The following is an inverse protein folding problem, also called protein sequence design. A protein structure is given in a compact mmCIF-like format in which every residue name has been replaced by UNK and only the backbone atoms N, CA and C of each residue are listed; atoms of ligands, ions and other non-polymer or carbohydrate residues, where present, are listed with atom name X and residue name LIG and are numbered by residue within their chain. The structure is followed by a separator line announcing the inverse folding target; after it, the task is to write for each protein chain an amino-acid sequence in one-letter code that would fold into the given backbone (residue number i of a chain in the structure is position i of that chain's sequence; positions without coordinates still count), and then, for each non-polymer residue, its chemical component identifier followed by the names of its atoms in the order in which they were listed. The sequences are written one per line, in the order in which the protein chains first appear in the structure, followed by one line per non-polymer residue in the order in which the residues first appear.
data_IF_977322703825
#
_entry.id   IF_977322703825
#
_cell.length_a   1.000
_cell.length_b   1.000
_cell.length_c   1.000
_cell.angle_alpha   90.00
_cell.angle_beta   90.00
_cell.angle_gamma   90.00
#
_symmetry.space_group_name_H-M   'P 1'
#
loop_
_entity.id
_entity.type
_entity.pdbx_description
1 polymer ?
#
# COMPACT_ATOMS: atom_id res chain seq x y z
N UNK A 1 30.12 -12.57 0.96
CA UNK A 1 29.66 -13.38 -0.07
C UNK A 1 29.52 -14.87 0.73
N UNK A 2 28.41 -15.64 0.78
CA UNK A 2 28.12 -16.69 1.22
C UNK A 2 28.00 -17.32 -0.13
N UNK A 3 28.72 -19.00 -0.65
CA UNK A 3 28.33 -20.03 -0.81
C UNK A 3 27.95 -21.08 -0.82
N UNK A 4 27.44 -21.65 -2.05
CA UNK A 4 26.20 -22.79 -1.42
C UNK A 4 26.46 -23.94 -1.99
N UNK A 5 26.29 -25.00 -1.80
CA UNK A 5 26.90 -26.48 -2.34
C UNK A 5 26.08 -26.80 -3.76
N UNK A 6 26.80 -27.57 -4.18
CA UNK A 6 26.63 -28.44 -5.46
C UNK A 6 25.22 -29.01 -5.38
N UNK A 7 23.91 -29.41 -4.42
CA UNK A 7 23.32 -30.02 -4.17
C UNK A 7 22.05 -29.22 -4.12
N UNK A 8 22.45 -27.92 -3.90
CA UNK A 8 21.35 -26.64 -3.54
C UNK A 8 20.93 -25.52 -4.60
N UNK A 9 19.68 -25.60 -5.32
CA UNK A 9 18.86 -25.08 -6.57
C UNK A 9 18.71 -23.79 -6.29
N UNK A 10 18.65 -23.12 -6.89
CA UNK A 10 17.79 -21.43 -6.67
C UNK A 10 16.40 -21.74 -6.55
N UNK A 11 15.45 -22.92 -7.18
CA UNK A 11 14.50 -23.02 -7.04
C UNK A 11 14.06 -24.06 -5.33
N UNK A 12 14.89 -24.47 -4.97
CA UNK A 12 15.10 -25.18 -3.58
C UNK A 12 14.27 -23.80 -2.73
N UNK A 13 15.67 -23.18 -2.67
CA UNK A 13 16.18 -22.13 -1.28
C UNK A 13 14.40 -21.18 -1.35
N UNK A 14 13.93 -21.25 -0.28
CA UNK A 14 13.49 -20.24 0.30
C UNK A 14 13.85 -18.92 0.74
N UNK A 15 13.33 -17.81 1.36
CA UNK A 15 14.16 -16.69 1.48
C UNK A 15 13.32 -15.94 2.81
N UNK A 16 13.66 -15.69 3.71
CA UNK A 16 12.16 -15.16 4.93
C UNK A 16 12.91 -14.67 5.91
N UNK A 17 12.39 -13.24 6.28
CA UNK A 17 12.62 -11.83 6.93
C UNK A 17 12.43 -12.59 8.59
N UNK A 18 13.29 -12.31 9.35
CA UNK A 18 13.14 -13.16 10.63
C UNK A 18 12.38 -11.54 11.70
N UNK A 19 11.52 -11.74 13.11
CA UNK A 19 11.43 -10.48 13.50
C UNK A 19 12.24 -9.76 14.63
N UNK A 20 13.59 -10.59 14.70
CA UNK A 20 15.01 -9.88 15.08
C UNK A 20 15.74 -9.54 13.54
N UNK A 21 15.19 -9.09 13.21
CA UNK A 21 15.92 -8.17 11.71
C UNK A 21 16.96 -9.54 10.91
N UNK A 22 16.59 -10.66 11.21
CA UNK A 22 17.09 -11.67 10.21
C UNK A 22 17.00 -11.95 8.93
N UNK A 23 17.34 -12.74 8.40
CA UNK A 23 17.50 -13.77 7.24
C UNK A 23 17.88 -15.24 7.26
N UNK A 24 16.19 -15.72 6.75
CA UNK A 24 16.82 -17.45 6.98
C UNK A 24 16.78 -17.97 5.89
N UNK A 25 17.36 -18.76 5.29
CA UNK A 25 17.54 -19.47 4.39
C UNK A 25 17.01 -20.92 4.23
N UNK A 26 16.45 -21.65 4.00
CA UNK A 26 15.79 -22.59 3.78
C UNK A 26 15.95 -23.57 2.51
N UNK A 27 16.19 -24.76 2.32
CA UNK A 27 16.21 -25.62 1.31
C UNK A 27 14.97 -25.98 0.69
N UNK A 28 13.75 -26.30 1.90
CA UNK A 28 12.95 -27.77 1.68
C UNK A 28 13.12 -28.90 2.22
N UNK A 29 14.48 -29.30 2.66
CA UNK A 29 15.08 -30.18 3.76
C UNK A 29 14.42 -30.03 5.24
N UNK A 30 13.85 -30.64 5.86
CA UNK A 30 13.41 -30.21 7.59
C UNK A 30 14.43 -30.11 8.50
N UNK A 31 15.31 -29.37 8.81
CA UNK A 31 16.06 -29.14 9.89
C UNK A 31 17.28 -27.93 9.14
N UNK A 32 17.36 -28.27 8.25
CA UNK A 32 18.01 -27.31 7.37
C UNK A 32 17.84 -25.78 7.06
N UNK A 33 18.75 -24.95 7.58
CA UNK A 33 19.12 -23.52 7.83
C UNK A 33 19.75 -22.69 7.53
N UNK A 34 19.99 -21.90 7.25
CA UNK A 34 21.18 -20.78 7.14
C UNK A 34 20.59 -19.47 7.75
N UNK A 35 20.89 -18.99 8.95
CA UNK A 35 20.25 -17.48 9.43
C UNK A 35 21.29 -16.44 9.26
N UNK A 36 21.24 -15.90 8.89
CA UNK A 36 22.11 -14.09 8.62
C UNK A 36 21.46 -13.04 9.43
N UNK A 37 22.09 -13.18 10.51
CA UNK A 37 21.59 -12.53 11.79
C UNK A 37 21.74 -10.83 11.07
N UNK A 38 20.61 -10.23 11.79
CA UNK A 38 21.02 -8.70 11.23
C UNK A 38 21.05 -8.22 10.15
N UNK A 39 20.80 -9.27 9.08
CA UNK A 39 20.51 -8.56 7.60
C UNK A 39 19.46 -7.86 7.56
N UNK A 40 18.55 -7.32 7.77
CA UNK A 40 17.23 -6.44 7.57
C UNK A 40 17.67 -4.94 8.66
N UNK A 41 18.79 -5.12 9.14
CA UNK A 41 18.98 -3.65 9.84
C UNK A 41 20.20 -2.80 9.13
N UNK A 42 20.80 -3.09 7.92
CA UNK A 42 20.56 -1.88 6.94
C UNK A 42 22.14 -2.72 6.07
N UNK A 43 22.89 -2.04 5.02
CA UNK A 43 23.57 -2.88 4.28
C UNK A 43 24.68 -3.33 4.90
N UNK A 44 25.88 -2.77 5.67
CA UNK A 44 26.35 -3.53 6.20
C UNK A 44 26.24 -4.18 7.12
N UNK A 45 25.51 -4.89 7.59
CA UNK A 45 25.20 -6.32 8.07
C UNK A 45 25.08 -7.44 6.68
N UNK A 46 25.18 -8.73 7.95
CA UNK A 46 25.23 -10.15 6.72
C UNK A 46 25.88 -9.98 5.65
N UNK A 47 25.17 -10.72 4.94
CA UNK A 47 26.69 -11.13 3.64
C UNK A 47 25.76 -9.99 2.35
N UNK A 48 26.88 -9.41 1.24
CA UNK A 48 26.24 -9.04 0.01
C UNK A 48 25.99 -9.81 -1.16
N UNK A 49 25.91 -10.86 -0.70
CA UNK A 49 25.56 -12.05 -2.05
C UNK A 49 25.74 -13.39 -1.54
N UNK A 50 24.82 -13.94 -2.10
CA UNK A 50 24.34 -15.92 -2.17
C UNK A 50 25.37 -16.10 -3.51
N UNK A 51 25.92 -16.96 -3.91
CA UNK A 51 26.32 -17.41 -5.12
C UNK A 51 26.20 -19.02 -5.22
N UNK A 52 25.35 -20.01 -5.93
CA UNK A 52 24.96 -20.77 -6.21
C UNK A 52 26.52 -21.72 -7.04
N UNK A 53 26.57 -23.23 -6.90
CA UNK A 53 27.31 -23.48 -7.67
C UNK A 53 27.72 -23.87 -9.02
N UNK A 54 26.14 -23.19 -9.68
CA UNK A 54 25.98 -23.60 -11.33
C UNK A 54 26.38 -21.65 -11.35
N UNK A 55 26.88 -20.97 -10.34
CA UNK A 55 27.16 -19.60 -10.50
C UNK A 55 26.37 -18.49 -10.60
N UNK A 56 25.41 -19.01 -10.26
CA UNK A 56 23.94 -17.73 -10.02
C UNK A 56 24.17 -17.22 -8.98
N UNK A 57 24.08 -15.88 -8.88
CA UNK A 57 24.09 -14.96 -7.59
C UNK A 57 23.06 -14.07 -7.56
N UNK A 58 22.44 -14.61 -6.44
CA UNK A 58 21.82 -13.44 -5.90
C UNK A 58 22.30 -12.62 -5.02
N UNK A 59 22.34 -11.30 -5.88
CA UNK A 59 22.44 -10.30 -4.54
C UNK A 59 21.79 -9.20 -3.14
N UNK A 60 22.37 -8.44 -2.53
CA UNK A 60 21.40 -8.15 -1.42
C UNK A 60 20.28 -7.66 -1.68
N UNK A 61 19.88 -6.88 -2.98
CA UNK A 61 18.53 -6.38 -2.72
C UNK A 61 17.75 -7.39 -3.36
N UNK A 62 18.06 -8.32 -4.03
CA UNK A 62 17.25 -9.67 -4.29
C UNK A 62 17.27 -10.18 -3.05
N UNK A 63 18.09 -10.75 -2.47
CA UNK A 63 17.11 -11.63 -0.98
C UNK A 63 16.70 -10.54 -0.59
N UNK A 64 16.82 -8.79 -0.54
CA UNK A 64 15.94 -7.98 0.43
C UNK A 64 14.01 -8.44 -0.32
N UNK A 65 13.85 -7.95 -1.56
CA UNK A 65 12.91 -8.48 -2.35
C UNK A 65 12.42 -9.82 -2.03
N UNK A 66 13.06 -11.04 -1.86
CA UNK A 66 12.69 -12.26 -1.57
C UNK A 66 12.20 -12.17 -0.19
N UNK A 67 12.79 -11.90 0.73
CA UNK A 67 12.49 -11.57 2.03
C UNK A 67 11.12 -11.19 2.39
N UNK A 68 10.59 -10.02 1.78
CA UNK A 68 9.48 -9.16 1.66
C UNK A 68 8.40 -9.77 0.98
N UNK A 69 8.30 -11.01 0.42
CA UNK A 69 7.43 -11.53 -0.58
C UNK A 69 6.97 -13.01 0.01
N UNK A 70 5.56 -12.50 0.52
CA UNK A 70 4.89 -13.67 1.15
C UNK A 70 5.18 -15.22 0.29
N UNK A 71 3.89 -15.91 0.47
CA UNK A 71 3.70 -17.35 -0.44
C UNK A 71 2.05 -17.31 -0.46
N UNK A 72 1.23 -18.43 -0.75
CA UNK A 72 0.03 -18.30 -0.49
C UNK A 72 -0.84 -18.39 0.79
N UNK A 73 -0.12 -18.51 1.53
CA UNK A 73 -0.54 -18.76 2.89
C UNK A 73 0.38 -17.85 3.87
N UNK A 74 -0.63 -18.28 5.46
CA UNK A 74 -0.07 -16.78 6.34
C UNK A 74 1.18 -16.42 6.51
N UNK A 75 2.19 -15.40 6.46
CA UNK A 75 3.22 -15.08 6.32
C UNK A 75 3.12 -13.82 7.56
N UNK A 76 4.88 -13.80 7.91
CA UNK A 76 5.09 -12.81 8.87
C UNK A 76 6.31 -12.39 8.01
N UNK A 77 6.09 -10.79 7.37
CA UNK A 77 7.15 -10.47 6.77
C UNK A 77 7.96 -8.84 7.23
N UNK A 78 8.50 -8.48 7.29
CA UNK A 78 9.56 -8.09 8.43
C UNK A 78 10.64 -7.17 7.34
N UNK A 79 10.55 -5.40 7.23
CA UNK A 79 11.15 -5.14 6.39
C UNK A 79 12.83 -4.50 7.13
N UNK A 80 13.58 -3.33 6.18
CA UNK A 80 14.60 -2.82 6.97
C UNK A 80 14.05 -1.27 7.45
N UNK A 81 15.07 -0.13 7.62
CA UNK A 81 14.73 0.81 8.03
C UNK A 81 14.77 1.55 6.62
N UNK A 82 15.14 1.21 5.73
CA UNK A 82 14.84 1.82 4.15
C UNK A 82 13.53 1.39 3.60
N UNK A 83 13.42 1.92 2.36
CA UNK A 83 12.38 1.50 1.01
C UNK A 83 12.23 -0.37 0.81
N UNK A 84 11.35 -0.28 1.35
CA UNK A 84 11.33 -1.85 0.95
C UNK A 84 9.38 -2.33 0.09
N UNK A 85 9.64 -3.67 -0.51
CA UNK A 85 8.07 -3.60 -1.45
C UNK A 85 7.52 -5.08 -0.42
N UNK A 86 6.71 -5.31 -0.05
CA UNK A 86 5.76 -6.21 0.32
C UNK A 86 4.53 -6.41 -0.52
N UNK A 87 4.96 -8.30 -0.62
CA UNK A 87 3.33 -8.49 -1.61
C UNK A 87 3.34 -10.23 -0.54
N UNK A 88 2.00 -10.02 0.11
CA UNK A 88 2.28 -11.47 0.79
C UNK A 88 1.29 -12.43 -0.13
N UNK A 89 1.25 -12.16 -1.37
CA UNK A 89 0.81 -13.43 -2.36
C UNK A 89 -0.74 -13.92 -2.06
N UNK A 90 -0.75 -13.61 -0.67
CA UNK A 90 -2.45 -14.33 -0.53
C UNK A 90 -2.36 -15.02 0.74
N UNK A 91 -3.51 -15.23 1.79
CA UNK A 91 -3.42 -15.71 2.67
C UNK A 91 -4.10 -14.61 3.71
N UNK A 92 -3.30 -15.19 5.14
CA UNK A 92 -3.72 -13.76 6.48
C UNK A 92 -1.96 -13.48 7.01
N UNK A 93 -1.76 -12.20 5.79
CA UNK A 93 -0.83 -11.83 6.78
C UNK A 93 -0.18 -10.38 7.52
N UNK A 94 0.87 -10.92 8.22
CA UNK A 94 1.48 -9.83 8.81
C UNK A 94 2.39 -9.04 8.35
N UNK A 95 2.84 -7.44 8.28
CA UNK A 95 3.61 -6.90 8.22
C UNK A 95 4.08 -5.65 8.55
N UNK A 96 5.17 -6.06 9.36
CA UNK A 96 5.89 -4.83 10.00
C UNK A 96 6.69 -4.11 9.01
N UNK A 97 6.77 -2.90 8.64
CA UNK A 97 7.60 -2.41 7.57
C UNK A 97 8.96 -2.23 8.19
N UNK A 98 9.15 -1.13 9.18
CA UNK A 98 10.41 -1.06 9.86
C UNK A 98 10.84 0.47 9.10
N UNK A 99 9.72 1.27 8.99
CA UNK A 99 9.87 2.95 8.62
C UNK A 99 10.21 2.49 7.24
N UNK A 100 11.17 4.10 7.00
CA UNK A 100 11.42 3.79 5.31
C UNK A 100 9.93 4.56 4.48
N UNK A 101 10.34 4.70 3.30
CA UNK A 101 9.22 4.59 1.93
C UNK A 101 8.42 3.17 1.81
N UNK A 102 7.97 2.54 2.03
CA UNK A 102 7.11 1.22 1.81
C UNK A 102 6.11 1.01 0.91
N UNK A 103 6.29 0.00 0.15
CA UNK A 103 4.81 -0.28 -0.84
C UNK A 103 4.46 -1.75 -0.15
N UNK A 104 3.38 -1.50 0.22
CA UNK A 104 2.52 -2.53 0.38
C UNK A 104 1.21 -3.24 -0.65
N UNK A 105 2.10 -3.80 -1.34
CA UNK A 105 1.05 -4.85 -2.72
C UNK A 105 -0.63 -5.75 -1.80
N UNK A 106 -1.58 -5.23 -2.21
CA UNK A 106 -2.82 -6.21 -1.94
C UNK A 106 -3.76 -6.14 -3.60
N UNK A 107 -3.66 -7.92 -3.72
CA UNK A 107 -4.59 -8.15 -4.84
C UNK A 107 -6.16 -8.62 -4.34
N UNK A 108 -6.92 -8.56 -5.36
CA UNK A 108 -8.38 -9.06 -5.06
C UNK A 108 -8.33 -10.51 -4.92
N UNK A 109 -8.40 -11.11 -3.72
CA UNK A 109 -8.90 -12.25 -3.00
C UNK A 109 -7.60 -12.50 -2.61
N UNK A 110 -6.42 -11.99 -2.04
CA UNK A 110 -5.46 -12.13 -0.96
C UNK A 110 -5.79 -12.71 0.57
N UNK A 111 -7.38 -12.36 0.98
CA UNK A 111 -7.47 -12.35 2.32
C UNK A 111 -6.76 -11.08 3.23
N UNK A 112 -6.28 -11.50 4.58
CA UNK A 112 -6.41 -10.47 5.12
C UNK A 112 -4.55 -10.24 5.42
N UNK A 113 -4.64 -9.03 5.06
CA UNK A 113 -3.34 -8.11 5.73
C UNK A 113 -3.21 -7.07 7.08
N UNK A 114 -2.55 -7.69 7.40
CA UNK A 114 -2.29 -6.39 8.72
C UNK A 114 -1.09 -6.06 8.74
N UNK A 115 -1.36 -4.17 8.38
CA UNK A 115 0.33 -3.64 8.40
C UNK A 115 0.44 -2.60 9.28
N UNK A 116 1.35 -3.19 10.35
CA UNK A 116 2.18 -1.99 11.67
C UNK A 116 3.28 -1.64 11.08
N UNK A 117 2.80 -0.04 10.52
CA UNK A 117 3.89 0.61 9.87
C UNK A 117 4.21 1.99 10.81
N UNK A 118 5.61 2.45 10.95
CA UNK A 118 5.79 3.07 11.76
C UNK A 118 6.99 4.38 10.81
N UNK A 119 6.54 5.29 10.35
CA UNK A 119 8.11 5.60 9.72
C UNK A 119 7.93 7.28 10.60
N UNK A 120 8.76 7.49 11.33
CA UNK A 120 9.49 8.45 12.49
C UNK A 120 9.63 9.97 11.29
N UNK A 121 10.11 9.48 9.64
CA UNK A 121 10.49 10.99 8.89
C UNK A 121 9.59 11.65 8.97
N UNK A 122 9.69 12.68 8.83
CA UNK A 122 8.98 14.51 8.37
C UNK A 122 8.38 14.18 7.15
N UNK A 123 9.07 13.30 5.73
CA UNK A 123 8.32 12.71 4.74
C UNK A 123 7.75 11.54 4.54
N UNK A 124 7.58 10.71 5.25
CA UNK A 124 6.69 9.73 5.69
C UNK A 124 5.95 9.48 3.88
N UNK A 125 6.21 8.45 3.35
CA UNK A 125 5.36 7.82 1.92
C UNK A 125 5.33 7.08 1.59
N UNK A 126 5.23 6.02 2.64
CA UNK A 126 4.41 5.05 2.83
C UNK A 126 2.84 4.68 1.95
N UNK A 127 2.95 3.25 1.04
CA UNK A 127 2.26 3.65 -0.17
C UNK A 127 1.21 1.95 0.18
N UNK A 128 0.01 2.10 -0.04
CA UNK A 128 -0.58 0.81 -0.29
C UNK A 128 -0.91 1.22 -1.55
N UNK A 129 -1.05 -0.19 -2.05
CA UNK A 129 -1.15 -0.18 -3.51
C UNK A 129 -1.58 -1.30 -3.87
N UNK A 130 -3.30 -1.07 -4.74
CA UNK A 130 -4.13 -2.03 -4.96
C UNK A 130 -4.17 -2.61 -6.32
N UNK A 131 -4.64 -3.64 -6.57
CA UNK A 131 -4.51 -4.20 -7.44
C UNK A 131 -5.51 -4.57 -8.76
N UNK A 132 -5.67 -4.67 -9.93
CA UNK A 132 -6.79 -4.82 -10.44
C UNK A 132 -7.50 -5.64 -9.81
N UNK A 133 -9.33 -4.87 -10.33
CA UNK A 133 -10.15 -5.46 -9.59
C UNK A 133 -10.84 -5.00 -8.41
N UNK A 134 -10.23 -4.10 -7.28
CA UNK A 134 -10.27 -3.13 -6.55
C UNK A 134 -10.98 -1.84 -7.08
N UNK A 135 -11.57 -1.51 -7.16
CA UNK A 135 -11.80 -0.11 -7.38
C UNK A 135 -12.06 0.75 -5.94
N UNK A 136 -11.58 2.41 -5.90
CA UNK A 136 -12.03 3.31 -5.63
C UNK A 136 -13.47 3.29 -4.61
N UNK A 137 -14.44 3.05 -5.52
CA UNK A 137 -15.67 2.90 -5.05
C UNK A 137 -16.16 1.37 -4.35
N UNK A 138 -15.54 0.43 -4.67
CA UNK A 138 -15.90 -0.83 -4.00
C UNK A 138 -15.02 -0.88 -2.16
N UNK A 139 -14.12 0.27 -2.47
CA UNK A 139 -13.25 0.32 -1.01
C UNK A 139 -14.28 0.49 0.00
N UNK A 140 -14.60 0.51 1.43
CA UNK A 140 -15.23 1.20 2.70
C UNK A 140 -13.83 1.12 3.59
N UNK A 141 -13.70 2.27 4.93
CA UNK A 141 -12.70 2.37 5.57
C UNK A 141 -13.71 2.92 7.02
N UNK A 142 -13.13 1.91 7.71
CA UNK A 142 -13.58 1.91 9.16
C UNK A 142 -12.57 1.99 10.32
N UNK A 143 -13.01 3.46 11.23
CA UNK A 143 -11.98 3.21 11.94
C UNK A 143 -11.72 1.70 13.22
N UNK A 144 -11.02 1.58 13.67
CA UNK A 144 -10.70 0.38 14.31
C UNK A 144 -11.05 0.81 15.91
N UNK A 145 -11.58 -0.02 16.70
CA UNK A 145 -10.98 0.16 18.52
C UNK A 145 -10.09 0.71 18.98
N UNK A 146 -8.54 0.19 18.06
CA UNK A 146 -7.21 0.59 18.70
C UNK A 146 -6.45 1.66 18.06
N UNK A 147 -7.58 2.57 17.81
CA UNK A 147 -6.97 4.14 16.75
C UNK A 147 -6.47 3.28 15.57
N UNK A 148 -6.70 1.95 14.54
CA UNK A 148 -6.55 1.58 13.23
C UNK A 148 -7.42 1.64 12.59
N UNK A 149 -7.20 1.41 10.85
CA UNK A 149 -8.37 1.75 10.17
C UNK A 149 -8.52 0.03 9.41
N UNK A 150 -9.49 0.23 9.55
CA UNK A 150 -9.83 -1.49 8.52
C UNK A 150 -10.55 -0.63 6.74
N UNK A 151 -9.72 -1.65 5.90
CA UNK A 151 -10.18 -1.59 4.61
C UNK A 151 -10.97 -2.69 3.90
N UNK A 152 -12.15 -3.05 3.27
CA UNK A 152 -12.46 -3.91 3.04
C UNK A 152 -13.07 -3.87 1.74
N UNK A 153 -12.80 -4.19 0.46
CA UNK A 153 -12.90 -4.41 -1.15
C UNK A 153 -14.30 -4.74 -1.69
N UNK A 154 -15.32 -5.31 -1.05
CA UNK A 154 -16.42 -6.04 -1.17
C UNK A 154 -16.43 -7.17 -1.49
N UNK A 155 -15.00 -8.40 -1.65
CA UNK A 155 -15.05 -9.61 -1.67
C UNK A 155 -14.51 -10.17 -0.48
N UNK A 156 -15.23 -11.06 -0.11
CA UNK A 156 -15.59 -12.20 0.94
C UNK A 156 -14.35 -12.34 1.22
N UNK A 157 -14.01 -12.02 3.00
CA UNK A 157 -12.62 -12.70 3.30
C UNK A 157 -11.93 -11.64 3.33
N UNK A 158 -12.08 -11.25 2.19
CA UNK A 158 -10.66 -9.59 1.72
C UNK A 158 -11.17 -8.46 3.35
N UNK A 159 -9.19 -8.16 3.61
CA UNK A 159 -9.72 -7.12 4.41
C UNK A 159 -7.88 -6.94 5.19
N UNK A 160 -7.71 -5.10 4.93
CA UNK A 160 -6.69 -4.71 5.00
C UNK A 160 -6.69 -4.03 6.21
N UNK A 161 -6.08 -4.27 7.54
CA UNK A 161 -5.92 -3.35 8.86
C UNK A 161 -4.57 -2.65 8.85
N UNK A 162 -4.69 -1.28 9.00
CA UNK A 162 -3.62 -0.12 9.37
C UNK A 162 -3.60 -0.02 10.59
N UNK A 163 -2.46 -0.48 11.30
CA UNK A 163 -2.28 -0.87 12.73
C UNK A 163 -1.92 1.10 13.44
N UNK A 164 -2.88 1.20 14.58
CA UNK A 164 -2.20 2.79 15.03
C UNK A 164 -2.46 3.66 13.87
N UNK A 165 -3.07 3.62 12.88
CA UNK A 165 -3.12 5.08 11.69
C UNK A 165 -3.80 6.36 12.22
N UNK A 166 -4.88 6.49 13.18
CA UNK A 166 -5.06 7.60 13.75
C UNK A 166 -3.98 8.03 14.65
N UNK A 167 -3.16 7.57 15.09
CA UNK A 167 -1.88 8.32 16.34
C UNK A 167 -0.95 9.33 15.83
N UNK A 168 -1.03 9.07 14.49
CA UNK A 168 -0.22 10.33 13.90
C UNK A 168 0.04 9.92 12.31
N UNK A 169 1.00 10.89 11.67
CA UNK A 169 1.46 11.15 10.46
C UNK A 169 2.38 9.47 10.10
N UNK A 170 3.19 9.34 11.37
CA UNK A 170 3.87 8.38 11.14
C UNK A 170 3.16 6.95 10.93
N UNK A 171 2.45 6.91 11.33
CA UNK A 171 1.73 5.39 11.62
C UNK A 171 0.56 5.05 10.22
N UNK A 172 1.16 3.86 9.93
CA UNK A 172 0.66 3.11 8.66
C UNK A 172 0.86 4.01 7.07
N UNK A 173 0.03 4.06 6.03
CA UNK A 173 0.30 4.59 4.99
C UNK A 173 -0.14 6.48 4.82
N UNK A 174 0.56 6.57 3.72
CA UNK A 174 0.25 7.78 3.56
C UNK A 174 -0.92 8.07 2.10
N UNK A 175 -0.58 7.47 1.17
CA UNK A 175 -1.48 6.93 -0.11
C UNK A 175 -2.14 5.55 0.06
N UNK A 176 -3.07 5.65 -0.41
CA UNK A 176 -3.65 4.39 -1.20
C UNK A 176 -3.74 4.72 -2.56
N UNK A 177 -3.34 3.70 -3.55
CA UNK A 177 -3.50 3.97 -4.85
C UNK A 177 -4.09 2.92 -5.53
N UNK A 178 -4.91 3.34 -6.38
CA UNK A 178 -5.88 1.78 -7.33
C UNK A 178 -4.77 1.86 -8.76
N UNK A 179 -5.50 0.73 -9.24
CA UNK A 179 -5.33 0.33 -10.48
C UNK A 179 -5.13 0.86 -11.83
N UNK A 180 -6.08 2.46 -11.59
CA UNK A 180 -6.84 2.89 -12.26
C UNK A 180 -5.97 4.23 -12.72
N UNK A 181 -5.42 4.41 -11.56
CA UNK A 181 -4.38 5.74 -10.81
C UNK A 181 -5.22 6.32 -10.04
N UNK A 182 -6.35 6.22 -9.93
CA UNK A 182 -6.85 7.20 -8.56
C UNK A 182 -6.26 6.42 -7.26
N UNK A 183 -6.13 7.43 -6.56
CA UNK A 183 -5.38 7.67 -5.29
C UNK A 183 -6.29 8.26 -3.92
N UNK A 184 -6.27 7.82 -2.75
CA UNK A 184 -6.26 8.59 -1.82
C UNK A 184 -5.43 9.16 -0.63
N UNK A 185 -5.51 9.75 0.03
CA UNK A 185 -4.18 10.71 0.70
C UNK A 185 -5.24 10.25 2.44
N UNK A 186 -3.95 10.43 3.52
CA UNK A 186 -4.26 10.49 4.96
C UNK A 186 -5.53 10.85 5.26
N UNK A 187 -6.02 12.24 5.02
CA UNK A 187 -6.85 12.78 5.31
C UNK A 187 -8.09 12.10 4.88
N UNK A 188 -8.36 12.16 3.13
CA UNK A 188 -9.42 11.15 2.87
C UNK A 188 -9.69 9.86 3.60
N UNK A 189 -8.81 9.33 3.56
CA UNK A 189 -8.63 7.99 4.34
C UNK A 189 -9.47 8.25 5.80
N UNK A 190 -9.24 9.09 6.54
CA UNK A 190 -9.90 9.77 8.18
C UNK A 190 -11.63 9.82 7.82
N UNK A 191 -11.41 10.78 6.44
CA UNK A 191 -12.76 11.23 6.62
C UNK A 191 -13.75 10.09 6.23
N UNK A 192 -13.01 9.20 5.56
CA UNK A 192 -13.90 7.94 5.37
C UNK A 192 -14.66 7.17 6.88
N UNK A 193 -13.17 6.68 7.13
CA UNK A 193 -13.41 5.68 8.62
C UNK A 193 -14.27 6.91 9.66
N UNK A 194 -14.35 8.03 9.81
CA UNK A 194 -15.15 8.77 10.61
C UNK A 194 -16.57 9.17 10.38
N UNK A 195 -17.10 8.56 8.79
CA UNK A 195 -18.39 9.18 8.65
C UNK A 195 -18.52 10.93 8.35
N UNK A 196 -17.67 11.93 8.38
CA UNK A 196 -17.10 13.68 8.27
C UNK A 196 -16.67 13.78 6.80
N UNK A 197 -16.52 12.91 6.13
CA UNK A 197 -16.59 13.33 4.47
C UNK A 197 -18.14 13.89 4.44
N UNK A 198 -18.49 14.76 4.35
CA UNK A 198 -19.17 15.72 3.44
C UNK A 198 -19.78 14.85 2.09
N UNK A 199 -21.22 15.31 2.21
CA UNK A 199 -22.08 13.84 1.24
C UNK A 199 -21.31 14.66 -0.35
N UNK A 200 -21.14 15.99 -0.14
CA UNK A 200 -20.28 16.87 -1.25
C UNK A 200 -19.07 16.17 -1.51
N UNK A 201 -18.38 15.89 -0.25
CA UNK A 201 -16.47 15.66 -0.95
C UNK A 201 -16.55 14.13 -1.46
N UNK A 202 -17.47 12.94 -0.58
CA UNK A 202 -17.36 12.39 -1.47
C UNK A 202 -17.92 12.10 -2.76
N UNK A 203 -18.84 13.01 -3.31
CA UNK A 203 -19.61 12.92 -3.97
C UNK A 203 -18.93 13.58 -5.55
N UNK A 204 -17.74 14.83 -4.77
CA UNK A 204 -16.51 15.10 -5.65
C UNK A 204 -15.65 14.46 -5.89
N UNK A 205 -15.10 13.67 -4.63
CA UNK A 205 -14.39 12.95 -5.21
C UNK A 205 -14.38 11.22 -6.19
N UNK A 206 -15.16 10.97 -6.09
CA UNK A 206 -15.68 9.86 -7.09
C UNK A 206 -15.93 10.71 -7.99
N UNK A 207 -16.37 11.71 -8.43
CA UNK A 207 -16.54 12.31 -9.90
C UNK A 207 -15.59 12.85 -10.60
N UNK A 208 -14.38 13.62 -9.30
CA UNK A 208 -12.94 13.15 -9.98
C UNK A 208 -12.59 12.38 -10.53
N UNK A 209 -12.11 11.34 -9.46
CA UNK A 209 -12.04 9.87 -10.12
C UNK A 209 -12.43 9.22 -10.98
N UNK A 210 -13.80 9.59 -11.61
CA UNK A 210 -14.76 9.18 -12.34
C UNK A 210 -14.07 10.14 -13.90
N UNK A 211 -13.75 10.62 -13.50
CA UNK A 211 -13.71 12.12 -14.76
C UNK A 211 -12.21 11.93 -15.38
N UNK A 212 -11.36 11.24 -14.46
CA UNK A 212 -9.78 10.79 -14.76
C UNK A 212 -9.79 9.70 -15.43
N UNK A 213 -11.06 8.88 -15.19
CA UNK A 213 -10.89 7.40 -16.24
C UNK A 213 -11.74 7.70 -17.48
N UNK A 214 -12.09 8.96 -17.63
CA UNK A 214 -12.91 9.35 -19.25
C UNK A 214 -11.67 10.51 -19.86
N UNK A 215 -10.75 10.27 -19.79
CA UNK A 215 -9.49 11.27 -20.30
C UNK A 215 -9.06 10.62 -21.46
N UNK A 216 -9.86 9.85 -22.13
CA UNK A 216 -8.65 9.68 -23.83
C UNK A 216 -9.44 10.57 -24.62
N UNK A 217 -8.61 11.86 -24.68
CA UNK A 217 -9.28 12.63 -25.77
C UNK A 217 -9.62 14.33 -25.39
N UNK A 218 -8.79 15.09 -25.68
CA UNK A 218 -8.98 16.59 -25.33
C UNK A 218 -9.68 17.20 -26.12
N UNK A 219 -10.53 17.95 -26.04
CA UNK A 219 -11.34 18.43 -26.46
C UNK A 219 -11.86 19.84 -25.53
N UNK A 220 -11.49 21.14 -25.45
CA UNK A 220 -11.67 22.39 -25.66
C UNK A 220 -12.67 22.85 -24.34
N UNK A 221 -12.03 23.71 -23.50
CA UNK A 221 -13.23 25.12 -23.42
C UNK A 221 -14.42 24.98 -22.56
N UNK A 222 -14.51 25.47 -21.31
CA UNK A 222 -15.15 26.35 -20.90
C UNK A 222 -14.79 27.03 -19.34
N UNK A 223 -15.07 28.00 -18.74
CA UNK A 223 -15.28 29.25 -18.86
C UNK A 223 -14.78 30.19 -17.44
N UNK A 224 -13.57 30.69 -17.28
CA UNK A 224 -13.63 32.38 -16.23
C UNK A 224 -15.50 32.53 -15.87
N UNK A 225 -15.42 32.51 -14.48
CA UNK A 225 -16.63 33.34 -14.05
C UNK A 225 -16.46 34.86 -13.95
N UNK A 226 -16.94 35.43 -14.35
CA UNK A 226 -17.38 36.78 -14.77
C UNK A 226 -18.33 37.35 -14.51
N UNK A 227 -18.30 37.68 -13.21
CA UNK A 227 -19.70 38.59 -12.68
C UNK A 227 -20.57 39.11 -13.71
N UNK A 228 -22.14 38.89 -13.54
CA UNK A 228 -23.02 39.73 -14.21
C UNK A 228 -23.47 40.57 -13.06
N UNK A 229 -24.09 41.37 -13.25
CA UNK A 229 -25.33 43.00 -12.19
C UNK A 229 -26.52 42.49 -12.71
N UNK A 230 -26.79 42.93 -11.48
CA UNK A 230 -28.71 43.02 -11.62
C UNK A 230 -29.15 43.85 -12.46
N UNK A 231 -29.97 43.25 -13.34
CA UNK A 231 -31.21 44.03 -13.88
C UNK A 231 -32.42 44.83 -13.39
N UNK A 232 -32.67 45.79 -13.61
CA UNK A 232 -33.28 46.79 -12.98
C UNK A 232 -35.34 46.52 -12.95
N UNK A 233 -35.99 46.68 -12.59
CA UNK A 233 -37.15 45.58 -12.30
C UNK A 233 -38.07 47.10 -13.47
N UNK A 234 -39.21 46.20 -14.34
CA UNK A 234 -39.91 46.63 -14.75
C UNK A 234 -41.49 47.17 -14.15
N UNK A 235 -41.67 48.09 -13.83
CA UNK A 235 -42.99 48.46 -13.48
C UNK A 235 -44.16 48.57 -14.77
N UNK A 236 -45.27 47.79 -15.01
CA UNK A 236 -46.35 48.31 -16.30
C UNK A 236 -47.39 48.70 -15.06
N UNK A 237 -47.94 49.96 -15.63
CA UNK A 237 -49.34 50.99 -15.34
C UNK A 237 -49.99 50.71 -16.89
N UNK A 238 -51.23 50.36 -16.56
CA UNK A 238 -51.97 50.52 -17.73
C UNK A 238 -53.29 51.74 -17.73
N UNK A 239 -53.00 52.40 -18.52
CA UNK A 239 -54.67 53.35 -18.51
C UNK A 239 -55.46 52.96 -19.66
N UNK A 240 -56.74 53.31 -19.31
CA UNK A 240 -57.61 53.05 -20.28
C UNK A 240 -58.42 54.17 -20.20
N UNK A 241 -58.30 54.44 -22.20
CA UNK A 241 -59.53 55.16 -22.36
C UNK A 241 -59.69 54.41 -23.98
#
# INVERSE_FOLDING_TARGET
MLQLGAEISTSSVMVRSTSNSGLVLTDGIAGDQITLDSFMSGSNWGVQAVQFADGTIWNRQQLLQMATTGTAGDDKLYGTPGADVFDGKGGNDYVQGGGGGDTFIFNAGYGKLEIAEYDSSSAAHNLLQLGAGISASSVTVKSTSNSGLVLTDGIAGDQITLDSFMNGSGFGVQTVQFADGTAWNRQQMLQMATGTAGLADRQVNNLIAGMASYGAQPAASSQTLDTIQQQPKVTLSASLY
#
